data_IF_910659286674
#
_entry.id   IF_910659286674
#
_cell.length_a   1.000
_cell.length_b   1.000
_cell.length_c   1.000
_cell.angle_alpha   90.00
_cell.angle_beta   90.00
_cell.angle_gamma   90.00
#
_symmetry.space_group_name_H-M   'P 1'
#
loop_
_entity.id
_entity.type
_entity.pdbx_description
1 polymer ?
#
# COMPACT_ATOMS: atom_id res chain seq x y z
N UNK A 1 19.26 -15.76 -19.36
CA UNK A 1 18.52 -14.87 -18.32
C UNK A 1 17.32 -14.00 -18.69
N UNK A 2 16.03 -15.14 -18.61
CA UNK A 2 14.95 -14.39 -18.89
C UNK A 2 14.70 -13.31 -18.12
N UNK A 3 15.01 -11.88 -18.68
CA UNK A 3 14.33 -10.89 -17.45
C UNK A 3 12.56 -10.52 -16.45
N UNK A 4 12.60 -10.34 -16.11
CA UNK A 4 11.70 -10.29 -14.82
C UNK A 4 10.47 -9.26 -15.41
N UNK A 5 8.92 -9.73 -15.36
CA UNK A 5 7.95 -8.72 -15.73
C UNK A 5 8.40 -7.66 -14.88
N UNK A 6 8.60 -7.48 -13.94
CA UNK A 6 8.79 -6.23 -12.72
C UNK A 6 10.19 -5.45 -13.53
N UNK A 7 11.36 -6.01 -14.05
CA UNK A 7 12.31 -5.04 -14.54
C UNK A 7 12.42 -4.42 -15.84
N UNK A 8 10.94 -4.61 -17.04
CA UNK A 8 10.74 -4.70 -18.05
C UNK A 8 9.97 -2.98 -18.70
N UNK A 9 9.57 -2.56 -16.83
CA UNK A 9 8.78 -1.27 -17.17
C UNK A 9 9.78 -0.43 -16.69
N UNK A 10 10.21 1.02 -17.03
CA UNK A 10 11.04 1.78 -16.09
C UNK A 10 10.67 2.31 -15.03
N UNK A 11 11.45 2.54 -14.23
CA UNK A 11 11.03 3.09 -13.17
C UNK A 11 10.12 4.33 -12.91
N UNK A 12 10.65 5.29 -13.74
CA UNK A 12 9.70 6.41 -14.44
C UNK A 12 8.38 5.69 -14.59
N UNK A 13 8.00 4.74 -14.51
CA UNK A 13 6.46 4.15 -15.61
C UNK A 13 5.99 3.18 -14.79
N UNK A 14 6.08 3.11 -13.70
CA UNK A 14 5.23 1.89 -12.65
C UNK A 14 4.09 1.96 -12.60
N UNK A 15 3.59 0.68 -12.36
CA UNK A 15 2.34 0.39 -12.27
C UNK A 15 2.29 -0.39 -10.73
N UNK A 16 1.47 0.39 -9.77
CA UNK A 16 1.39 0.03 -8.12
C UNK A 16 -0.15 -0.35 -8.10
N UNK A 17 -0.20 -1.05 -7.01
CA UNK A 17 -1.81 -1.83 -6.24
C UNK A 17 -1.53 -1.07 -5.04
N UNK A 18 -2.46 -0.15 -4.99
CA UNK A 18 -2.60 0.38 -3.30
C UNK A 18 -3.78 -0.42 -2.52
N UNK A 19 -3.25 -1.18 -1.97
CA UNK A 19 -4.55 -1.72 -0.80
C UNK A 19 -5.24 -1.21 0.36
N UNK A 20 -6.34 -0.30 -0.18
CA UNK A 20 -6.78 0.49 0.72
C UNK A 20 -7.64 -0.28 1.74
N UNK A 21 -7.10 -0.42 2.96
CA UNK A 21 -7.43 -1.33 4.57
C UNK A 21 -8.92 0.17 5.00
N UNK A 22 -9.70 -0.87 5.28
CA UNK A 22 -11.01 0.19 6.29
C UNK A 22 -10.86 -0.14 7.45
N UNK A 23 -11.15 -1.17 7.12
CA UNK A 23 -10.87 -1.78 9.01
C UNK A 23 -10.25 -3.65 8.55
N UNK A 24 -9.01 -3.76 9.86
CA UNK A 24 -8.35 -4.86 9.66
C UNK A 24 -8.85 -6.35 10.69
N UNK A 25 -9.93 -5.88 11.13
CA UNK A 25 -11.14 -7.22 11.66
C UNK A 25 -11.94 -7.60 11.29
N UNK A 26 -12.17 -7.03 10.20
CA UNK A 26 -13.31 -7.21 9.20
C UNK A 26 -12.94 -7.28 7.88
N UNK A 27 -11.14 -7.60 7.94
CA UNK A 27 -10.90 -7.48 6.47
C UNK A 27 -11.18 -6.87 5.23
N UNK A 28 -11.91 -6.14 5.43
CA UNK A 28 -12.35 -4.89 4.45
C UNK A 28 -11.10 -4.26 4.22
N UNK A 29 -11.15 -4.93 2.91
CA UNK A 29 -9.63 -4.49 1.52
C UNK A 29 -10.52 -3.89 0.68
N UNK A 30 -9.97 -3.00 -0.18
CA UNK A 30 -10.17 -2.45 -1.33
C UNK A 30 -9.00 -2.06 -2.43
N UNK A 31 -8.61 -2.86 -3.72
CA UNK A 31 -7.38 -2.79 -4.56
C UNK A 31 -8.02 -1.11 -5.07
N UNK A 32 -6.33 -0.68 -5.16
CA UNK A 32 -7.04 0.57 -6.53
C UNK A 32 -5.65 0.68 -7.19
N UNK A 33 -5.33 0.32 -7.92
CA UNK A 33 -4.40 0.43 -9.54
C UNK A 33 -4.05 2.11 -9.90
N UNK A 34 -2.86 2.43 -9.52
CA UNK A 34 -1.96 3.53 -10.08
C UNK A 34 -1.31 3.13 -11.50
N UNK A 35 -1.26 3.76 -12.27
CA UNK A 35 -0.40 3.30 -13.26
C UNK A 35 0.42 5.29 -13.46
N UNK A 36 1.65 4.68 -14.02
CA UNK A 36 2.18 5.71 -14.98
C UNK A 36 2.99 6.32 -13.25
N UNK A 37 3.37 5.81 -12.74
CA UNK A 37 4.04 6.27 -11.01
C UNK A 37 5.68 6.30 -11.55
N UNK A 38 5.83 7.71 -11.42
CA UNK A 38 7.73 7.88 -11.43
C UNK A 38 8.05 7.67 -10.01
N UNK A 39 8.53 6.76 -9.42
CA UNK A 39 9.49 6.01 -8.54
C UNK A 39 10.67 7.09 -7.84
N UNK A 40 11.12 7.06 -8.92
CA UNK A 40 12.04 8.36 -8.40
C UNK A 40 12.09 9.59 -8.32
N UNK A 41 11.02 10.37 -8.08
CA UNK A 41 10.58 11.54 -8.44
C UNK A 41 9.07 11.75 -7.44
N UNK A 42 8.54 10.55 -7.57
CA UNK A 42 6.92 10.45 -6.66
C UNK A 42 7.43 10.55 -4.92
N UNK A 43 7.40 11.41 -4.21
CA UNK A 43 7.28 11.00 -2.76
C UNK A 43 6.71 10.54 -1.98
N UNK A 44 6.73 10.01 -0.95
CA UNK A 44 5.77 9.15 0.21
C UNK A 44 4.08 10.18 0.19
N UNK A 45 4.58 11.21 0.42
CA UNK A 45 3.63 12.58 0.64
C UNK A 45 2.80 12.75 -0.56
N UNK A 46 3.16 12.93 -1.71
CA UNK A 46 2.27 12.79 -2.79
C UNK A 46 1.89 11.40 -3.40
N UNK A 47 2.23 10.25 -3.07
CA UNK A 47 1.48 9.13 -3.10
C UNK A 47 0.46 9.25 -2.49
N UNK A 48 0.61 9.47 -0.98
CA UNK A 48 -0.49 9.61 -0.02
C UNK A 48 -1.65 10.30 -0.22
N UNK A 49 -1.22 11.93 -0.90
CA UNK A 49 -2.35 12.56 -1.27
C UNK A 49 -2.88 12.30 -2.97
N UNK A 50 -2.06 11.43 -3.92
CA UNK A 50 -2.82 11.04 -5.04
C UNK A 50 -4.31 10.00 -4.38
N UNK A 51 -3.39 9.06 -3.61
CA UNK A 51 -4.46 7.89 -3.11
C UNK A 51 -5.58 8.73 -2.45
N UNK A 52 -5.67 9.47 -1.15
CA UNK A 52 -6.41 10.31 -0.65
C UNK A 52 -7.80 11.18 -1.82
N UNK A 53 -7.11 11.84 -2.45
CA UNK A 53 -8.29 12.48 -3.53
C UNK A 53 -9.05 10.83 -4.82
N UNK A 54 -8.23 9.98 -4.94
CA UNK A 54 -8.75 8.70 -5.54
C UNK A 54 -10.39 8.31 -4.61
N UNK A 55 -9.78 8.38 -3.68
CA UNK A 55 -10.84 7.55 -2.60
C UNK A 55 -12.03 8.57 -2.39
N UNK A 56 -11.57 9.63 -2.33
CA UNK A 56 -12.66 10.98 -2.35
C UNK A 56 -13.86 10.89 -3.31
N UNK A 57 -13.20 10.64 -4.62
CA UNK A 57 -13.82 10.87 -6.38
C UNK A 57 -14.15 9.70 -6.81
N UNK A 58 -13.63 8.32 -6.39
CA UNK A 58 -14.13 7.27 -6.94
C UNK A 58 -15.48 7.03 -6.45
N UNK A 59 -16.54 6.65 -7.20
CA UNK A 59 -17.44 5.84 -6.19
C UNK A 59 -17.67 4.69 -5.51
N UNK A 60 -16.69 3.62 -6.26
CA UNK A 60 -16.33 2.68 -5.38
C UNK A 60 -15.81 2.60 -3.87
N UNK A 61 -15.32 3.81 -3.99
CA UNK A 61 -14.61 3.96 -2.87
C UNK A 61 -15.47 4.86 -1.23
N UNK A 62 -16.51 4.64 -1.65
CA UNK A 62 -17.47 5.60 -1.02
C UNK A 62 -17.52 4.96 0.42
N UNK A 63 -17.70 3.79 0.53
CA UNK A 63 -17.66 3.04 2.12
C UNK A 63 -15.99 3.85 2.43
N UNK A 64 -15.39 3.90 1.85
CA UNK A 64 -13.91 3.64 2.60
C UNK A 64 -13.86 5.58 3.16
N UNK A 65 -14.31 6.74 2.80
CA UNK A 65 -14.39 7.72 2.91
C UNK A 65 -14.57 8.24 4.64
N UNK A 66 -14.85 7.38 5.70
CA UNK A 66 -14.96 7.74 6.82
C UNK A 66 -14.18 7.15 7.62
N UNK A 67 -12.44 7.23 7.26
CA UNK A 67 -11.15 6.37 7.45
C UNK A 67 -10.20 7.74 7.35
N UNK A 68 -9.63 8.03 8.48
CA UNK A 68 -7.99 9.07 8.61
C UNK A 68 -6.78 8.05 8.28
N UNK A 69 -6.48 7.90 6.84
CA UNK A 69 -5.43 7.37 6.33
C UNK A 69 -4.16 7.83 6.43
N UNK A 70 -3.03 7.48 7.12
CA UNK A 70 -1.81 7.97 7.09
C UNK A 70 -0.90 7.31 7.15
N UNK A 71 -0.91 5.90 6.98
CA UNK A 71 0.17 5.36 7.01
C UNK A 71 0.13 4.24 5.07
N UNK A 72 1.26 4.11 4.53
CA UNK A 72 2.10 3.61 3.69
C UNK A 72 2.57 2.15 4.37
N UNK A 73 2.75 0.94 4.03
CA UNK A 73 3.41 -0.23 3.75
C UNK A 73 3.17 -1.18 2.94
N UNK A 74 4.40 -1.40 2.51
CA UNK A 74 4.53 -2.44 1.54
C UNK A 74 4.34 -3.72 1.82
N UNK A 75 3.12 -4.29 1.11
CA UNK A 75 2.25 -5.61 1.60
C UNK A 75 3.21 -6.64 0.71
N UNK A 76 3.38 -6.54 -0.56
CA UNK A 76 4.21 -7.56 -0.92
C UNK A 76 5.15 -6.83 -2.15
N UNK A 77 6.48 -7.38 -2.88
CA UNK A 77 7.14 -6.55 -3.74
C UNK A 77 6.96 -7.96 -5.00
N UNK A 78 6.98 -7.29 -5.97
CA UNK A 78 6.61 -8.28 -7.57
C UNK A 78 7.72 -9.50 -7.20
N UNK A 79 7.54 -11.02 -7.65
CA UNK A 79 7.89 -11.89 -7.40
C UNK A 79 8.17 -12.13 -6.02
N UNK A 80 7.69 -11.81 -4.63
CA UNK A 80 7.96 -12.09 -3.44
C UNK A 80 7.44 -12.86 -2.61
N UNK A 81 7.67 -13.30 -1.58
CA UNK A 81 6.84 -14.17 -1.14
C UNK A 81 5.45 -13.91 0.08
N UNK A 82 4.82 -14.90 -0.60
CA UNK A 82 2.65 -13.96 0.10
C UNK A 82 2.87 -14.24 1.29
N UNK A 83 2.38 -13.11 1.95
CA UNK A 83 2.70 -12.75 3.55
C UNK A 83 1.09 -14.31 3.88
N UNK A 84 1.57 -14.14 5.32
CA UNK A 84 0.41 -15.27 5.93
C UNK A 84 -0.40 -14.84 5.82
N UNK A 85 -1.17 -13.42 6.37
CA UNK A 85 -2.20 -12.60 6.69
C UNK A 85 -2.65 -11.99 5.54
N UNK A 86 -3.27 -11.99 5.34
CA UNK A 86 -4.17 -11.61 3.96
C UNK A 86 -4.53 -9.68 3.94
N UNK A 87 -4.78 -9.67 4.99
CA UNK A 87 -5.21 -7.79 5.21
C UNK A 87 -3.86 -7.10 5.08
N UNK A 88 -2.72 -7.28 5.78
CA UNK A 88 -1.69 -6.68 6.27
C UNK A 88 -0.22 -7.95 6.58
N UNK A 89 0.66 -7.23 5.81
CA UNK A 89 1.61 -7.81 5.97
C UNK A 89 2.51 -7.88 7.72
N UNK A 90 2.56 -8.63 8.52
CA UNK A 90 2.94 -8.00 9.60
C UNK A 90 4.86 -7.90 9.88
N UNK A 91 5.02 -8.73 8.99
CA UNK A 91 6.51 -8.50 8.56
C UNK A 91 7.16 -6.93 8.13
N UNK A 92 8.32 -7.13 8.27
CA UNK A 92 9.46 -5.81 8.05
C UNK A 92 9.00 -4.62 8.90
N UNK A 93 8.43 -4.39 9.88
CA UNK A 93 7.87 -3.20 10.33
C UNK A 93 8.87 -2.24 10.00
N UNK A 94 10.11 -2.22 10.59
CA UNK A 94 11.03 -1.70 10.55
C UNK A 94 11.65 -1.15 9.15
N UNK A 95 11.40 -1.79 7.65
CA UNK A 95 11.84 -1.36 6.59
C UNK A 95 10.90 -1.05 5.77
N UNK A 96 9.77 -1.62 5.70
CA UNK A 96 8.97 -1.73 4.81
C UNK A 96 7.45 -0.50 4.97
N UNK A 97 7.79 -0.02 6.26
CA UNK A 97 6.98 1.42 6.51
C UNK A 97 7.55 2.66 5.90
N UNK A 98 6.64 3.16 4.96
CA UNK A 98 7.34 4.59 4.44
C UNK A 98 7.00 5.99 5.64
N UNK A 99 7.79 5.63 6.10
CA UNK A 99 7.76 6.64 7.06
C UNK A 99 8.11 8.45 7.18
N UNK A 100 9.14 8.51 5.78
CA UNK A 100 9.72 9.83 5.27
C UNK A 100 9.14 10.09 4.28
N UNK A 101 7.92 11.45 4.55
CA UNK A 101 7.09 12.06 3.63
C UNK A 101 7.81 12.54 2.46
N UNK A 102 8.67 13.34 2.80
CA UNK A 102 9.62 13.47 0.93
C UNK A 102 10.24 12.79 0.32
N UNK A 103 10.86 11.51 1.09
CA UNK A 103 11.51 10.75 0.19
C UNK A 103 10.95 10.00 -0.67
N UNK A 104 11.93 9.86 -2.00
CA UNK A 104 11.07 9.10 -3.53
C UNK A 104 10.57 7.51 -2.78
N UNK A 105 9.56 6.98 -3.66
CA UNK A 105 8.92 6.03 -3.56
C UNK A 105 10.46 4.56 -3.62
N UNK A 106 11.06 5.20 -4.84
CA UNK A 106 12.50 4.29 -4.71
C UNK A 106 13.22 3.66 -4.03
N UNK A 107 13.23 4.83 -3.03
CA UNK A 107 14.42 4.75 -1.90
C UNK A 107 14.28 3.63 -0.74
N UNK A 108 12.44 3.23 -1.18
CA UNK A 108 12.33 2.26 -0.45
C UNK A 108 12.32 0.57 -1.10
N UNK A 109 12.84 0.82 -2.25
CA UNK A 109 13.11 -0.67 -2.78
C UNK A 109 12.36 -0.85 -3.73
N UNK A 110 10.81 0.06 -4.01
CA UNK A 110 9.61 -0.12 -4.52
C UNK A 110 9.81 -0.24 -5.82
N UNK A 111 9.41 -1.14 -6.59
CA UNK A 111 9.43 -1.62 -8.06
C UNK A 111 8.30 -1.48 -8.49
N UNK A 112 8.55 -1.92 -10.04
CA UNK A 112 7.09 -1.83 -10.81
C UNK A 112 6.31 -3.22 -10.11
N UNK A 113 4.59 -3.04 -10.15
CA UNK A 113 3.76 -4.01 -9.52
C UNK A 113 3.98 -4.79 -8.19
N UNK A 114 4.44 -3.57 -7.32
CA UNK A 114 4.45 -3.59 -5.79
C UNK A 114 2.95 -3.27 -5.51
N UNK A 115 2.48 -4.11 -4.17
CA UNK A 115 1.33 -4.21 -3.60
C UNK A 115 2.17 -3.13 -2.52
N UNK A 116 0.97 -2.15 -2.50
CA UNK A 116 1.11 -1.10 -0.91
C UNK A 116 -0.06 -0.86 -0.33
N UNK A 117 -0.34 -1.39 1.21
CA UNK A 117 -1.23 -0.89 1.95
C UNK A 117 -1.29 0.34 2.64
N UNK A 118 -2.45 0.71 2.28
CA UNK A 118 -2.75 2.17 2.80
C UNK A 118 -4.02 1.90 4.35
N UNK A 119 -3.61 2.72 5.40
CA UNK A 119 -4.15 2.42 6.56
C UNK A 119 -4.47 3.52 7.40
N UNK A 120 -5.02 3.19 8.58
CA UNK A 120 -4.76 4.02 10.14
C UNK A 120 -3.67 3.36 10.71
N UNK A 121 -2.81 4.35 11.29
CA UNK A 121 -1.52 3.50 11.85
C UNK A 121 -2.39 3.12 12.99
N UNK A 122 -2.87 3.99 13.55
CA UNK A 122 -3.84 3.44 15.91
C UNK A 122 -4.20 2.20 15.37
N UNK A 123 -5.02 2.24 14.14
CA UNK A 123 -5.81 0.67 13.81
C UNK A 123 -5.16 0.07 14.09
N UNK A 124 -3.96 0.12 13.35
CA UNK A 124 -3.02 -1.25 12.47
C UNK A 124 -2.44 -1.59 13.84
N UNK A 125 -1.88 -0.47 15.14
CA UNK A 125 -1.27 -0.99 16.41
C UNK A 125 -2.29 -1.85 17.32
N UNK A 126 -3.41 -1.69 17.25
CA UNK A 126 -4.70 -2.21 18.09
C UNK A 126 -4.60 -3.62 17.33
N UNK A 127 -4.75 -3.34 16.28
CA UNK A 127 -5.38 -5.23 15.57
C UNK A 127 -3.80 -5.76 15.61
N UNK A 128 -2.51 -5.44 15.66
CA UNK A 128 -1.13 -5.95 16.00
C UNK A 128 -1.09 -6.56 17.22
N UNK A 129 -1.64 -5.83 18.44
CA UNK A 129 -1.78 -6.48 19.67
C UNK A 129 -2.83 -7.57 19.53
N UNK A 130 -3.90 -7.65 18.71
CA UNK A 130 -5.05 -8.86 19.16
C UNK A 130 -5.16 -8.81 17.62
N UNK A 131 -4.73 -10.08 16.71
CA UNK A 131 -5.10 -10.25 15.45
C UNK A 131 -6.09 -10.90 15.10
N UNK A 132 -7.64 -10.88 15.73
CA UNK A 132 -8.23 -11.34 16.07
C UNK A 132 -9.25 -11.34 14.91
N UNK A 133 -9.74 -12.31 14.15
CA UNK A 133 -10.68 -12.12 13.16
C UNK A 133 -12.18 -11.66 13.78
N UNK A 134 -12.91 -11.04 13.05
CA UNK A 134 -14.38 -10.82 13.64
C UNK A 134 -14.78 -11.18 12.62
N UNK A 135 -15.81 -12.52 12.64
CA UNK A 135 -16.97 -12.61 11.36
C UNK A 135 -18.51 -11.70 11.80
N UNK A 136 -18.89 -11.88 10.77
CA UNK A 136 -20.19 -11.12 10.64
C UNK A 136 -21.07 -11.93 10.74
#
# INVERSE_FOLDING_TARGET
MTALTNTLNPTTSSTLTIRVIKNFEYRTVKNMVLQNVNLETTTVEQLKEIIREKINTTPGFKPFRNVNYDTLKVYTKAHGAKPTNLVINFEHDEDWLLNYEHSALLSYGIENETEISFFNFEAYEKYKEHPDIQWD
#
